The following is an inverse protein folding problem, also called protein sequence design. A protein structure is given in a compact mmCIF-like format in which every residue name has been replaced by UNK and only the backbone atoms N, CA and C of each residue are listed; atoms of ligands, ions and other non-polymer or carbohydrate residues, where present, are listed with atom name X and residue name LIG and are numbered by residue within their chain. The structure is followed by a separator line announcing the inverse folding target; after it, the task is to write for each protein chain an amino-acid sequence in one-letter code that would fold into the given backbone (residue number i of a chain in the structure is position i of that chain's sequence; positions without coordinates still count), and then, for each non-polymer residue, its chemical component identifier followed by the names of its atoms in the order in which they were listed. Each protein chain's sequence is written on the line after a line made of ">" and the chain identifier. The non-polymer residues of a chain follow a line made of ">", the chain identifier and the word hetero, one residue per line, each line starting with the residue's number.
data_IF_710879587613
#
_entry.id   IF_710879587613
#
_cell.length_a   1.000
_cell.length_b   1.000
_cell.length_c   1.000
_cell.angle_alpha   90.00
_cell.angle_beta   90.00
_cell.angle_gamma   90.00
#
_symmetry.space_group_name_H-M   'P 1'
#
loop_
_entity.id
_entity.type
_entity.pdbx_description
1 polymer ?
#
# COMPACT_ATOMS: atom_id res chain seq x y z
N UNK A 1 -12.28 12.00 7.33
CA UNK A 1 -12.07 11.55 8.29
C UNK A 1 -11.47 10.15 8.37
N UNK A 2 -12.04 8.96 7.49
CA UNK A 2 -11.62 7.95 7.21
C UNK A 2 -10.09 7.60 6.90
N UNK A 3 -9.86 8.57 5.87
CA UNK A 3 -8.14 8.54 4.90
C UNK A 3 -7.03 9.11 6.38
N UNK A 4 -7.66 9.88 7.22
CA UNK A 4 -7.14 11.02 8.41
C UNK A 4 -6.90 9.39 9.48
N UNK A 5 -8.04 8.66 9.70
CA UNK A 5 -7.42 7.71 10.45
C UNK A 5 -6.64 6.12 9.81
N UNK A 6 -7.11 5.87 8.77
CA UNK A 6 -6.00 4.91 8.08
C UNK A 6 -4.78 5.51 7.92
N UNK A 7 -4.13 6.89 7.65
CA UNK A 7 -3.03 7.02 8.22
C UNK A 7 -2.38 7.33 9.52
N UNK A 8 -3.37 7.21 10.37
CA UNK A 8 -2.82 6.98 11.96
C UNK A 8 -2.85 5.82 12.49
N UNK A 9 -3.42 4.71 11.88
CA UNK A 9 -3.63 3.05 12.59
C UNK A 9 -2.70 2.34 11.79
N UNK A 10 -2.66 2.35 10.29
CA UNK A 10 -1.84 1.64 9.70
C UNK A 10 -0.44 1.63 9.87
N UNK A 11 0.22 2.72 9.97
CA UNK A 11 2.11 2.62 9.85
C UNK A 11 2.56 1.81 11.55
N UNK A 12 1.84 2.23 12.35
CA UNK A 12 2.24 1.79 13.48
C UNK A 12 2.16 0.28 13.92
N UNK A 13 1.37 -0.33 13.15
CA UNK A 13 0.68 -1.44 12.89
C UNK A 13 1.40 -2.11 12.08
N UNK A 14 2.35 -1.76 11.02
CA UNK A 14 2.90 -2.41 10.10
C UNK A 14 4.40 -2.17 11.01
N UNK A 15 5.36 -2.06 12.20
CA UNK A 15 6.52 -1.94 13.17
C UNK A 15 6.00 -3.21 14.24
N UNK A 16 4.94 -3.26 14.19
CA UNK A 16 4.38 -4.02 15.84
C UNK A 16 3.83 -5.53 15.17
N UNK A 17 3.62 -5.88 14.19
CA UNK A 17 2.89 -6.59 13.60
C UNK A 17 3.45 -7.63 12.52
N UNK A 18 3.20 -9.01 12.29
CA UNK A 18 3.63 -9.44 10.91
C UNK A 18 2.56 -8.77 9.67
N UNK A 19 3.39 -8.96 8.80
CA UNK A 19 2.63 -8.27 7.63
C UNK A 19 1.00 -8.85 6.79
N UNK A 20 1.69 -10.62 7.71
CA UNK A 20 0.38 -11.28 7.05
C UNK A 20 -0.58 -10.95 7.68
N UNK A 21 -0.25 -10.75 8.98
CA UNK A 21 -1.46 -10.62 10.25
C UNK A 21 -2.47 -9.36 9.94
N UNK A 22 -1.31 -8.55 9.33
CA UNK A 22 -2.04 -6.84 8.81
C UNK A 22 -2.54 -7.20 7.61
N UNK A 23 -1.89 -7.44 6.32
CA UNK A 23 -3.26 -7.62 5.50
C UNK A 23 -4.48 -8.46 5.76
N UNK A 24 -4.40 -9.52 6.55
CA UNK A 24 -6.05 -9.92 6.73
C UNK A 24 -6.76 -8.97 7.76
N UNK A 25 -6.66 -8.20 8.91
CA UNK A 25 -6.97 -7.22 9.22
C UNK A 25 -7.59 -6.28 8.88
N UNK A 26 -6.71 -5.61 7.46
CA UNK A 26 -6.85 -4.60 6.62
C UNK A 26 -8.08 -4.91 5.85
N UNK A 27 -7.78 -6.58 5.14
CA UNK A 27 -9.41 -6.71 4.16
C UNK A 27 -10.79 -7.02 5.20
N UNK A 28 -10.40 -7.44 6.23
CA UNK A 28 -11.20 -7.18 7.12
C UNK A 28 -11.86 -5.82 7.68
N UNK A 29 -11.51 -5.47 8.03
CA UNK A 29 -11.68 -3.69 8.15
C UNK A 29 -11.92 -3.04 6.96
N UNK A 30 -11.84 -3.26 5.59
CA UNK A 30 -11.78 -2.82 4.36
C UNK A 30 -13.45 -3.11 3.97
N UNK A 31 -14.12 -4.43 4.48
CA UNK A 31 -15.35 -4.92 4.23
C UNK A 31 -16.36 -4.05 4.68
N UNK A 32 -15.65 -3.79 6.08
CA UNK A 32 -17.15 -2.75 6.72
C UNK A 32 -17.41 -1.70 6.41
N UNK A 33 -16.14 -1.09 5.31
CA UNK A 33 -16.13 0.23 4.84
C UNK A 33 -17.11 0.73 3.93
N UNK A 34 -18.19 1.49 4.00
CA UNK A 34 -19.41 2.13 2.64
C UNK A 34 -18.61 2.56 1.56
N UNK A 35 -18.44 1.72 0.53
CA UNK A 35 -18.13 2.81 -0.55
C UNK A 35 -18.43 3.74 -0.85
N UNK A 36 -17.83 4.51 -0.74
CA UNK A 36 -17.34 6.20 -0.27
C UNK A 36 -16.82 6.61 -2.81
N UNK A 37 -18.04 7.21 -2.95
CA UNK A 37 -16.68 8.04 -4.04
C UNK A 37 -15.61 8.42 -4.01
N UNK A 38 -14.78 7.79 -3.54
CA UNK A 38 -13.16 8.53 -3.28
C UNK A 38 -12.66 8.40 -4.84
N UNK A 39 -12.13 9.39 -5.23
CA UNK A 39 -11.08 9.91 -6.57
C UNK A 39 -9.74 9.54 -5.49
N UNK A 40 -9.65 8.35 -6.34
CA UNK A 40 -8.21 7.67 -6.31
C UNK A 40 -6.88 8.51 -6.15
N UNK A 41 -6.63 9.88 -7.04
CA UNK A 41 -5.63 10.70 -6.61
C UNK A 41 -5.90 11.38 -5.98
N UNK A 42 -6.68 12.21 -5.65
CA UNK A 42 -7.11 12.86 -4.34
C UNK A 42 -7.03 11.99 -3.31
N UNK A 43 -6.84 11.04 -3.10
CA UNK A 43 -6.92 9.96 -2.48
C UNK A 43 -4.89 9.61 -2.05
N UNK A 44 -4.62 9.95 -2.98
CA UNK A 44 -2.78 9.72 -2.95
C UNK A 44 -2.75 11.23 -2.57
N UNK A 45 -3.14 11.91 -3.13
CA UNK A 45 -2.19 13.72 -2.65
C UNK A 45 -2.56 13.72 -1.10
N UNK A 46 -3.89 13.29 -0.54
CA UNK A 46 -4.13 13.70 1.02
C UNK A 46 -3.00 12.86 1.44
N UNK A 47 -2.73 11.88 1.40
CA UNK A 47 -2.16 10.45 2.13
C UNK A 47 -0.53 10.79 2.37
N UNK A 48 -0.11 11.57 0.65
CA UNK A 48 1.03 11.58 0.71
C UNK A 48 1.34 13.18 1.60
N UNK A 49 0.55 13.66 1.54
CA UNK A 49 0.61 15.46 1.85
C UNK A 49 0.62 15.17 3.97
N UNK A 50 -0.46 14.08 4.57
CA UNK A 50 -0.75 13.73 5.69
C UNK A 50 0.55 12.99 6.06
N UNK A 51 1.17 11.97 5.54
CA UNK A 51 2.03 11.56 6.02
C UNK A 51 3.77 12.01 6.00
N UNK A 52 3.66 12.75 5.07
CA UNK A 52 4.45 13.80 4.92
C UNK A 52 5.00 14.91 6.02
N UNK A 53 4.42 15.02 6.72
CA UNK A 53 3.85 16.40 8.02
C UNK A 53 4.32 15.12 9.25
N UNK A 54 4.26 13.60 9.14
CA UNK A 54 4.24 13.05 10.55
C UNK A 54 6.07 12.80 10.38
N UNK A 55 6.25 12.65 11.97
CA UNK A 55 7.41 11.81 12.38
C UNK A 55 7.54 10.43 12.64
N UNK A 56 8.12 9.66 13.65
CA UNK A 56 8.91 8.47 13.98
C UNK A 56 7.63 7.36 12.59
N UNK A 57 7.42 6.76 13.48
CA UNK A 57 6.64 5.30 12.84
C UNK A 57 5.42 5.84 11.91
N UNK A 58 4.47 7.16 11.77
CA UNK A 58 3.90 7.70 10.47
C UNK A 58 4.87 8.31 9.36
N UNK A 59 5.98 8.68 9.82
CA UNK A 59 6.67 9.10 8.94
C UNK A 59 6.61 8.42 7.21
N UNK A 60 6.50 9.09 6.29
CA UNK A 60 6.18 8.89 4.89
C UNK A 60 7.26 7.88 4.70
N UNK A 61 6.89 6.73 4.03
CA UNK A 61 7.92 5.61 3.29
C UNK A 61 6.76 4.91 2.17
N UNK A 62 7.54 4.16 1.12
CA UNK A 62 6.67 3.61 0.67
C UNK A 62 5.81 2.80 0.73
N UNK A 63 6.41 1.81 1.96
CA UNK A 63 5.68 0.81 2.53
C UNK A 63 3.99 1.42 2.97
N UNK A 64 4.71 2.59 4.12
CA UNK A 64 3.45 2.78 4.86
C UNK A 64 2.35 3.54 3.61
N UNK A 65 2.68 4.23 2.74
CA UNK A 65 1.94 5.02 1.52
C UNK A 65 1.34 3.77 0.88
N UNK A 66 1.73 3.01 0.47
CA UNK A 66 1.24 1.89 -0.21
C UNK A 66 0.50 0.97 0.56
N UNK A 67 0.74 0.90 1.56
CA UNK A 67 -0.23 0.05 2.66
C UNK A 67 -1.91 0.95 3.16
N UNK A 68 -1.31 2.33 3.35
CA UNK A 68 -2.70 2.94 4.03
C UNK A 68 -3.25 3.36 2.21
N UNK A 69 -2.99 3.31 1.20
CA UNK A 69 -3.73 3.49 -0.28
C UNK A 69 -4.74 1.88 -0.32
N UNK A 70 -3.83 0.86 -0.31
CA UNK A 70 -3.96 -0.11 0.10
C UNK A 70 -5.72 -0.40 0.54
N UNK A 71 -5.50 -0.02 1.74
CA UNK A 71 -6.53 0.11 2.79
C UNK A 71 -7.84 0.38 2.54
N UNK A 72 -7.21 1.77 1.81
CA UNK A 72 -8.43 3.33 1.44
C UNK A 72 -9.25 2.53 -0.08
N UNK A 73 -8.39 1.98 -1.16
CA UNK A 73 -8.64 1.67 -2.02
C UNK A 73 -10.00 0.30 -2.34
N UNK A 74 -9.43 -1.06 -1.17
CA UNK A 74 -9.88 -1.55 -1.52
C UNK A 74 -11.63 -1.47 -0.60
N UNK A 75 -10.82 -1.12 0.76
CA UNK A 75 -12.46 -0.07 1.29
C UNK A 75 -13.60 0.36 0.47
N UNK A 76 -13.02 1.09 -0.82
CA UNK A 76 -13.53 1.70 -1.73
C UNK A 76 -14.23 1.24 -2.94
N UNK A 77 -13.84 -0.39 -2.56
CA UNK A 77 -14.25 -1.37 -3.79
C UNK A 77 -13.30 -1.19 -4.80
N UNK A 78 -12.35 -0.83 -4.93
CA UNK A 78 -11.24 -1.40 -6.20
C UNK A 78 -10.59 -2.48 -6.07
N UNK A 79 -9.58 -2.94 -7.23
CA UNK A 79 -9.21 -3.94 -7.71
C UNK A 79 -7.79 -4.06 -7.31
N UNK A 80 -7.66 -3.67 -6.30
CA UNK A 80 -5.88 -3.17 -5.98
C UNK A 80 -5.50 -4.25 -5.19
N UNK A 81 -3.75 -4.47 -5.44
CA UNK A 81 -3.00 -5.90 -4.51
C UNK A 81 -1.53 -4.58 -4.23
N UNK A 82 -1.09 -4.84 -3.21
CA UNK A 82 0.03 -4.00 -3.03
C UNK A 82 1.15 -5.16 -3.37
N UNK A 83 2.15 -4.66 -3.72
CA UNK A 83 2.97 -5.40 -4.52
C UNK A 83 4.79 -4.78 -3.48
N UNK A 84 5.24 -5.65 -2.98
CA UNK A 84 6.50 -5.31 -2.25
C UNK A 84 7.44 -6.01 -3.18
N UNK A 85 8.85 -5.08 -3.42
CA UNK A 85 10.15 -5.75 -3.93
C UNK A 85 11.39 -5.25 -3.59
N UNK A 86 12.05 -5.96 -4.37
CA UNK A 86 13.64 -5.63 -3.96
C UNK A 86 14.88 -5.54 -5.16
N UNK A 87 15.54 -4.66 -5.07
CA UNK A 87 16.57 -4.48 -6.23
C UNK A 87 17.64 -4.79 -5.52
N UNK A 88 19.40 -5.19 -6.10
CA UNK A 88 20.14 -5.21 -5.88
C UNK A 88 21.05 -4.29 -6.92
N UNK A 89 21.70 -2.91 -6.25
CA UNK A 89 22.72 -2.01 -7.36
C UNK A 89 23.62 -2.62 -7.41
N UNK A 90 24.55 -1.54 -8.06
CA UNK A 90 25.82 -2.61 -8.41
C UNK A 90 26.99 -1.97 -7.63
N UNK A 91 27.06 -2.00 -6.76
CA UNK A 91 27.26 -1.52 -5.46
C UNK A 91 27.54 -2.47 -4.61
N UNK A 92 26.30 -3.73 -4.45
CA UNK A 92 25.97 -4.24 -3.60
C UNK A 92 24.28 -4.08 -2.56
N UNK A 93 24.72 -2.61 -2.77
CA UNK A 93 23.38 -2.35 -1.69
C UNK A 93 21.99 -2.74 -2.53
N UNK A 94 20.85 -2.98 -1.14
CA UNK A 94 19.74 -3.62 -1.87
C UNK A 94 18.57 -2.78 -1.42
N UNK A 95 17.98 -2.35 -2.16
CA UNK A 95 16.84 -1.22 -2.27
C UNK A 95 15.17 -2.24 -2.10
N UNK A 96 14.53 -1.70 -1.27
CA UNK A 96 12.78 -2.15 -1.10
C UNK A 96 12.41 -1.09 -1.51
N UNK A 97 10.93 -1.42 -2.87
CA UNK A 97 9.79 -0.61 -2.59
C UNK A 97 8.75 -1.13 -2.65
N UNK A 98 7.47 -0.36 -2.40
CA UNK A 98 5.93 -1.16 -2.09
C UNK A 98 5.18 -0.22 -3.12
N UNK A 99 4.85 -0.76 -4.03
CA UNK A 99 3.43 -0.33 -4.66
C UNK A 99 2.29 -0.89 -5.09
N UNK A 100 1.28 -0.28 -5.78
CA UNK A 100 -0.18 -0.75 -6.06
C UNK A 100 0.12 -1.16 -7.27
N UNK A 101 -0.65 -2.09 -7.57
CA UNK A 101 -1.40 -2.57 -8.73
C UNK A 101 -3.13 -2.36 -8.91
N UNK A 102 -3.60 -1.74 -9.95
CA UNK A 102 -5.30 -1.42 -10.39
C UNK A 102 -5.20 -2.78 -11.27
N UNK A 103 -5.93 -3.60 -11.74
CA UNK A 103 -6.17 -4.85 -11.95
C UNK A 103 -4.73 -4.85 -13.29
N UNK A 104 -3.80 -5.31 -12.76
CA UNK A 104 -2.52 -5.71 -13.17
C UNK A 104 -1.57 -4.52 -13.43
N UNK A 105 -2.34 -3.67 -13.84
CA UNK A 105 -1.51 -1.87 -14.41
C UNK A 105 -0.93 -1.05 -12.98
N UNK A 106 0.37 -0.63 -13.20
CA UNK A 106 1.03 0.32 -12.14
C UNK A 106 -0.25 1.48 -11.61
N UNK A 107 -1.05 1.45 -10.47
CA UNK A 107 -1.26 2.50 -9.59
C UNK A 107 -0.71 3.52 -9.05
N UNK A 108 -0.98 4.98 -9.20
CA UNK A 108 -0.74 5.69 -8.04
C UNK A 108 0.67 6.13 -8.22
N UNK A 109 1.67 5.52 -8.86
CA UNK A 109 3.03 6.06 -9.04
C UNK A 109 3.30 7.24 -9.31
N UNK A 110 4.46 7.57 -8.98
CA UNK A 110 5.11 8.72 -9.85
C UNK A 110 6.06 8.38 -10.87
N UNK A 111 5.26 9.19 -12.08
CA UNK A 111 6.43 8.86 -13.71
C UNK A 111 8.13 8.36 -13.07
N UNK A 112 8.91 9.11 -12.88
CA UNK A 112 10.32 8.36 -12.07
C UNK A 112 10.25 7.04 -11.35
N UNK A 113 9.23 7.01 -10.52
CA UNK A 113 9.13 5.26 -9.79
C UNK A 113 8.61 4.42 -11.29
N UNK A 114 7.81 4.72 -12.11
CA UNK A 114 7.07 3.66 -12.80
C UNK A 114 7.89 3.19 -13.78
N UNK A 115 8.94 3.85 -14.66
CA UNK A 115 10.19 3.56 -14.91
C UNK A 115 10.97 2.36 -14.66
N UNK A 116 11.17 2.71 -13.50
CA UNK A 116 12.18 1.85 -12.61
C UNK A 116 11.42 0.54 -11.52
N UNK A 117 10.28 0.79 -11.58
CA UNK A 117 9.20 -0.37 -10.76
C UNK A 117 9.50 -2.12 -11.48
N UNK A 118 10.11 -1.94 -12.96
CA UNK A 118 10.30 -3.29 -13.62
C UNK A 118 11.73 -4.08 -13.07
N UNK A 119 12.40 -3.16 -12.48
CA UNK A 119 14.49 -3.16 -11.86
C UNK A 119 13.69 -4.25 -10.64
N UNK A 120 12.80 -4.43 -10.20
CA UNK A 120 12.37 -4.49 -8.80
C UNK A 120 11.83 -6.30 -9.17
N UNK A 121 12.84 -7.36 -8.17
CA UNK A 121 11.95 -8.43 -8.46
C UNK A 121 11.16 -8.47 -7.31
N UNK A 122 9.91 -8.81 -7.42
CA UNK A 122 8.64 -8.86 -6.64
C UNK A 122 8.80 -10.26 -5.31
N UNK A 123 9.18 -9.52 -4.44
CA UNK A 123 9.10 -10.63 -2.99
C UNK A 123 8.03 -10.62 -2.21
N UNK A 124 6.69 -10.22 -1.97
CA UNK A 124 5.32 -10.16 -1.81
C UNK A 124 4.17 -9.61 -2.54
N UNK A 125 3.54 -10.31 -2.82
CA UNK A 125 1.88 -9.57 -3.68
C UNK A 125 1.00 -9.77 -2.62
N UNK A 126 -0.16 -8.92 -2.04
CA UNK A 126 -0.88 -9.03 -1.07
C UNK A 126 -2.61 -8.16 -2.59
N UNK A 127 -3.46 -8.96 -2.11
CA UNK A 127 -3.79 -10.28 -1.35
C UNK A 127 -3.38 -11.51 -2.04
N UNK A 128 -2.51 -12.25 -1.08
CA UNK A 128 -2.09 -13.32 -1.54
C UNK A 128 -2.69 -14.43 -2.02
N UNK A 129 -2.74 -15.34 -3.19
CA UNK A 129 -2.64 -15.22 -4.18
C UNK A 129 -3.97 -16.83 -4.05
N UNK A 130 -3.57 -17.03 -2.62
CA UNK A 130 -4.08 -18.52 -1.78
C UNK A 130 -5.24 -17.76 -0.61
N UNK A 131 -5.42 -16.46 -1.25
CA UNK A 131 -6.71 -16.11 -0.29
C UNK A 131 -7.82 -15.95 -1.31
N UNK A 132 -7.77 -16.47 -2.25
CA UNK A 132 -9.29 -16.01 -3.64
C UNK A 132 -9.81 -17.41 -3.39
N UNK A 133 -9.39 -18.67 -2.83
CA UNK A 133 -10.33 -19.87 -3.27
C UNK A 133 -11.12 -20.08 -1.80
N UNK A 134 -11.95 -19.36 -1.54
CA UNK A 134 -13.25 -20.36 -0.55
C UNK A 134 -14.85 -19.78 -1.54
N UNK A 135 -15.35 -21.13 -1.36
CA UNK A 135 -16.34 -20.35 -2.44
C UNK A 135 -17.96 -19.88 -1.48
#
# INVERSE_FOLDING_TARGET
>A
MRAAFACMVVPPLLELISFAVIERALLALARFSPAAALDDAQAAVYVDRFLGRLAGPWRWTCLRRASVLFYLLRGAGRNVDLCIGVRRDHDGSLHAHAWLLNDGALHLEAERVRERVAEFSVIARFPSVHAAVAP
#
